data_IF_185283070654
#
_entry.id   IF_185283070654
#
_cell.length_a   1.000
_cell.length_b   1.000
_cell.length_c   1.000
_cell.angle_alpha   90.00
_cell.angle_beta   90.00
_cell.angle_gamma   90.00
#
_symmetry.space_group_name_H-M   'P 1'
#
loop_
_entity.id
_entity.type
_entity.pdbx_description
1 polymer ?
#
# COMPACT_ATOMS: atom_id res chain seq x y z
N UNK A 1 14.36 -4.06 -23.03
CA UNK A 1 13.33 -3.88 -22.23
C UNK A 1 13.09 -4.39 -20.90
N UNK A 2 12.49 -3.16 -19.87
CA UNK A 2 13.00 -3.72 -18.34
C UNK A 2 11.73 -4.68 -17.97
N UNK A 3 12.23 -5.34 -17.70
CA UNK A 3 11.05 -6.42 -17.22
C UNK A 3 10.88 -5.99 -15.62
N UNK A 4 9.53 -6.08 -15.64
CA UNK A 4 9.46 -5.52 -13.97
C UNK A 4 9.74 -6.44 -12.88
N UNK A 5 10.43 -5.68 -11.81
CA UNK A 5 11.13 -7.09 -10.74
C UNK A 5 10.09 -7.91 -10.42
N UNK A 6 9.88 -9.03 -10.90
CA UNK A 6 8.83 -10.05 -10.37
C UNK A 6 8.94 -9.69 -8.43
N UNK A 7 10.19 -9.21 -7.78
CA UNK A 7 10.44 -9.50 -6.15
C UNK A 7 9.17 -8.26 -6.14
N UNK A 8 9.29 -6.74 -6.38
CA UNK A 8 8.37 -5.80 -6.45
C UNK A 8 7.06 -6.02 -6.54
N UNK A 9 6.82 -6.95 -7.56
CA UNK A 9 5.31 -6.89 -7.59
C UNK A 9 4.47 -7.85 -6.65
N UNK A 10 5.39 -8.80 -6.17
CA UNK A 10 4.81 -9.36 -4.75
C UNK A 10 4.73 -8.78 -3.85
N UNK A 11 5.52 -7.70 -3.69
CA UNK A 11 5.60 -6.92 -2.32
C UNK A 11 4.44 -5.83 -2.45
N UNK A 12 4.30 -5.21 -3.41
CA UNK A 12 3.05 -4.64 -4.01
C UNK A 12 2.00 -5.16 -3.61
N UNK A 13 1.65 -6.43 -4.14
CA UNK A 13 0.28 -7.08 -4.11
C UNK A 13 -0.02 -7.86 -2.57
N UNK A 14 1.43 -8.07 -1.71
CA UNK A 14 1.03 -8.48 -0.51
C UNK A 14 1.02 -7.08 0.46
N UNK A 15 1.86 -6.17 0.22
CA UNK A 15 0.61 -4.55 0.65
C UNK A 15 -0.27 -4.51 0.65
N UNK A 16 -0.85 -4.29 -0.57
CA UNK A 16 -2.02 -4.10 -0.70
C UNK A 16 -3.20 -4.89 -0.37
N UNK A 17 -3.01 -6.30 -0.47
CA UNK A 17 -4.08 -7.29 0.26
C UNK A 17 -3.71 -7.17 1.75
N UNK A 18 -2.61 -6.78 2.52
CA UNK A 18 -2.44 -6.83 3.73
C UNK A 18 -3.62 -5.34 4.73
N UNK A 19 -3.22 -4.33 3.64
CA UNK A 19 -4.46 -3.52 4.28
C UNK A 19 -5.62 -3.21 3.85
N UNK A 20 -5.86 -3.70 2.30
CA UNK A 20 -7.57 -3.47 1.95
C UNK A 20 -8.01 -4.84 2.10
N UNK A 21 -7.28 -6.11 1.99
CA UNK A 21 -7.69 -7.21 2.00
C UNK A 21 -8.34 -7.69 0.87
N UNK A 22 -8.19 -7.24 -0.09
CA UNK A 22 -8.18 -7.26 -0.80
C UNK A 22 -8.39 -8.89 -1.67
N UNK A 23 -8.42 -9.59 -2.47
CA UNK A 23 -7.98 -10.58 -3.32
C UNK A 23 -6.57 -10.83 -3.93
N UNK A 24 -5.53 -11.77 -3.99
CA UNK A 24 -4.76 -11.47 -5.53
C UNK A 24 -5.13 -11.69 -6.50
N UNK A 25 -6.27 -12.08 -6.88
CA UNK A 25 -6.76 -11.81 -8.72
C UNK A 25 -7.33 -10.20 -8.41
N UNK A 26 -8.10 -9.89 -7.55
CA UNK A 26 -8.41 -8.36 -7.95
C UNK A 26 -6.94 -7.62 -8.17
N UNK A 27 -6.19 -7.71 -7.34
CA UNK A 27 -4.64 -6.55 -7.23
C UNK A 27 -4.37 -7.20 -8.08
N UNK A 28 -4.12 -8.38 -8.94
CA UNK A 28 -3.44 -8.50 -10.10
C UNK A 28 -3.99 -8.25 -11.50
N UNK A 29 -5.20 -7.70 -11.26
CA UNK A 29 -6.46 -7.69 -12.57
C UNK A 29 -5.72 -5.96 -12.61
N UNK A 30 -5.42 -5.02 -12.01
CA UNK A 30 -5.38 -4.26 -11.70
C UNK A 30 -3.74 -3.57 -12.82
N UNK A 31 -3.97 -1.83 -13.23
CA UNK A 31 -2.85 -1.72 -13.96
C UNK A 31 -1.41 -1.52 -13.06
N UNK A 32 -0.14 -1.84 -13.63
CA UNK A 32 0.97 -1.79 -12.96
C UNK A 32 0.74 -0.45 -12.17
N UNK A 33 -0.03 0.97 -12.64
CA UNK A 33 0.02 2.04 -12.47
C UNK A 33 -1.07 2.27 -11.10
N UNK A 34 -1.74 1.80 -11.23
CA UNK A 34 -2.90 1.93 -10.26
C UNK A 34 -2.44 0.96 -9.00
N UNK A 35 -2.13 -0.25 -8.83
CA UNK A 35 -1.10 -0.58 -7.93
C UNK A 35 0.10 -0.25 -7.14
N UNK A 36 0.58 0.83 -7.82
CA UNK A 36 1.71 1.49 -7.64
C UNK A 36 0.90 2.79 -6.37
N UNK A 37 -0.58 3.47 -7.09
CA UNK A 37 -0.76 4.43 -7.04
C UNK A 37 -1.45 4.12 -5.44
N UNK A 38 -2.46 3.10 -5.12
CA UNK A 38 -2.66 2.35 -4.31
C UNK A 38 -1.82 2.44 -3.01
N UNK A 39 -0.56 2.09 -3.21
CA UNK A 39 0.81 1.51 -2.17
C UNK A 39 1.08 2.85 -1.95
N UNK A 40 1.13 4.34 -2.69
CA UNK A 40 1.01 5.23 -2.12
C UNK A 40 -0.15 6.41 -1.28
N UNK A 41 -1.67 5.92 -1.20
CA UNK A 41 -2.28 6.07 -0.67
C UNK A 41 -2.58 5.39 0.56
N UNK A 42 -2.15 4.33 0.74
CA UNK A 42 -2.05 3.48 2.03
C UNK A 42 -1.09 3.92 2.87
N UNK A 43 0.23 4.05 1.94
CA UNK A 43 1.49 4.56 2.84
C UNK A 43 0.96 6.33 3.50
N UNK A 44 -0.01 7.18 2.92
CA UNK A 44 -0.53 8.46 2.72
C UNK A 44 -1.12 8.64 4.52
N UNK A 45 -2.61 7.38 3.81
CA UNK A 45 -3.44 6.97 5.51
C UNK A 45 -2.45 6.73 6.75
N UNK A 46 -1.68 5.66 6.45
CA UNK A 46 -1.12 5.20 7.27
C UNK A 46 0.09 6.52 8.24
N UNK A 47 0.44 7.07 7.41
CA UNK A 47 1.35 8.41 7.72
C UNK A 47 0.31 9.55 8.45
N UNK A 48 -0.97 9.76 8.10
CA UNK A 48 -1.68 10.31 9.11
C UNK A 48 -2.03 9.46 10.10
N UNK A 49 -2.35 8.73 10.23
CA UNK A 49 -2.88 8.05 11.24
C UNK A 49 -2.10 7.75 12.28
N UNK A 50 -0.88 7.71 12.03
CA UNK A 50 0.52 7.25 12.87
C UNK A 50 0.86 9.06 13.02
N UNK A 51 0.67 9.79 12.99
CA UNK A 51 0.99 11.39 13.08
C UNK A 51 -0.24 11.74 14.22
N UNK A 52 -1.30 11.45 13.92
CA UNK A 52 -3.05 11.62 15.04
C UNK A 52 -2.02 10.99 15.90
N UNK A 53 -2.08 9.78 16.05
CA UNK A 53 -1.61 8.95 17.14
C UNK A 53 -0.63 9.37 18.23
N UNK A 54 0.63 9.94 17.31
CA UNK A 54 1.41 10.57 18.20
C UNK A 54 1.07 11.54 19.24
N UNK A 55 0.11 12.90 17.98
CA UNK A 55 -0.27 13.42 18.65
C UNK A 55 -1.18 13.27 19.94
N UNK A 56 -1.92 12.61 19.99
CA UNK A 56 -2.75 11.96 21.33
C UNK A 56 -1.84 11.25 22.43
N UNK A 57 -0.63 11.20 22.13
CA UNK A 57 -0.13 10.84 23.76
C UNK A 57 0.95 12.17 24.18
N UNK A 58 1.61 13.03 23.30
CA UNK A 58 2.05 14.38 23.52
C UNK A 58 1.09 15.24 24.09
N UNK A 59 -0.19 14.98 24.43
CA UNK A 59 -1.29 16.20 24.68
C UNK A 59 -2.23 15.43 26.42
N UNK A 60 -0.51 14.73 27.07
CA UNK A 60 -0.84 14.49 28.42
C UNK A 60 -0.10 15.65 29.63
#
# INVERSE_FOLDING_TARGET
MISYPLDRLYEEVAFIAYHFHWSYDEIMNLEHRDRQRWCEEISSINQQLSGEKQRSILEV
#
